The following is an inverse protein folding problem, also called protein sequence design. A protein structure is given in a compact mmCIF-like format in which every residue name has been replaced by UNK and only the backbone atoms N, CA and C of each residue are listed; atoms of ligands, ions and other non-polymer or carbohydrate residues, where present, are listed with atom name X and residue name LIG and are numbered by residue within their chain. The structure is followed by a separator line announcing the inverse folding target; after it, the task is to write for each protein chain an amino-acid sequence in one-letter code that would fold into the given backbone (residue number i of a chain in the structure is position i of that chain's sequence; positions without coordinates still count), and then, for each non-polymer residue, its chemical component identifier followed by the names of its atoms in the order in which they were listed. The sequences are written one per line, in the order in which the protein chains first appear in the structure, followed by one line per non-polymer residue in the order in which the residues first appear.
data_IF_967049732430
#
_entry.id   IF_967049732430
#
_cell.length_a   1.000
_cell.length_b   1.000
_cell.length_c   1.000
_cell.angle_alpha   90.00
_cell.angle_beta   90.00
_cell.angle_gamma   90.00
#
_symmetry.space_group_name_H-M   'P 1'
#
loop_
_entity.id
_entity.type
_entity.pdbx_description
1 polymer ?
#
# COMPACT_ATOMS: atom_id res chain seq x y z
N UNK A 1 -39.63 35.82 -32.99
CA UNK A 1 -39.19 34.38 -32.95
C UNK A 1 -37.15 35.61 -32.87
N UNK A 2 -36.85 35.65 -31.87
CA UNK A 2 -35.16 35.07 -32.56
C UNK A 2 -35.26 33.68 -31.13
N UNK A 3 -35.16 32.32 -31.69
CA UNK A 3 -34.73 31.08 -30.61
C UNK A 3 -33.42 31.36 -30.47
N UNK A 4 -32.58 32.32 -30.73
CA UNK A 4 -31.07 32.09 -30.52
C UNK A 4 -30.85 32.47 -28.79
N UNK A 5 -31.57 33.22 -27.93
CA UNK A 5 -31.59 33.77 -27.07
C UNK A 5 -31.45 32.52 -25.63
N UNK A 6 -32.81 31.75 -26.21
CA UNK A 6 -32.99 31.01 -25.52
C UNK A 6 -32.19 30.09 -25.54
N UNK A 7 -31.33 29.65 -26.45
CA UNK A 7 -30.28 28.66 -26.38
C UNK A 7 -29.14 29.14 -25.81
N UNK A 8 -29.06 30.21 -25.54
CA UNK A 8 -27.48 30.75 -25.19
C UNK A 8 -27.66 30.50 -23.07
N UNK A 9 -29.53 30.77 -23.10
CA UNK A 9 -29.23 30.53 -21.44
C UNK A 9 -28.86 29.03 -20.68
N UNK A 10 -29.28 28.39 -22.23
CA UNK A 10 -29.43 26.70 -21.14
C UNK A 10 -27.94 25.85 -21.79
N UNK A 11 -27.18 26.80 -22.38
CA UNK A 11 -25.85 25.78 -22.54
C UNK A 11 -24.43 26.69 -21.38
N UNK A 12 -24.86 28.01 -20.63
CA UNK A 12 -24.09 27.83 -19.84
C UNK A 12 -24.08 27.33 -18.24
N UNK A 13 -25.81 26.71 -17.93
CA UNK A 13 -25.94 26.09 -16.70
C UNK A 13 -25.31 24.81 -16.61
N UNK A 14 -25.09 24.15 -17.86
CA UNK A 14 -24.69 22.78 -17.66
C UNK A 14 -22.95 22.89 -17.98
N UNK A 15 -22.41 23.95 -17.74
CA UNK A 15 -21.13 23.85 -17.59
C UNK A 15 -20.27 24.26 -16.18
N UNK A 16 -21.44 24.24 -15.02
CA UNK A 16 -20.67 24.56 -13.88
C UNK A 16 -20.92 23.37 -12.52
N UNK A 17 -21.13 22.16 -14.00
CA UNK A 17 -20.62 20.57 -12.44
C UNK A 17 -19.12 20.42 -12.58
N UNK A 18 -18.63 21.03 -11.40
CA UNK A 18 -17.22 20.29 -11.21
C UNK A 18 -16.91 18.93 -11.40
N UNK A 19 -16.53 18.63 -12.48
CA UNK A 19 -15.81 17.01 -12.13
C UNK A 19 -15.72 17.25 -11.05
N UNK A 20 -15.96 16.82 -10.13
CA UNK A 20 -15.11 15.94 -8.68
C UNK A 20 -14.46 14.83 -9.43
N UNK A 21 -13.29 15.06 -9.77
CA UNK A 21 -11.99 14.23 -9.56
C UNK A 21 -12.47 13.30 -8.29
N UNK A 22 -13.09 12.08 -8.76
CA UNK A 22 -13.30 10.95 -7.87
C UNK A 22 -11.37 11.25 -7.03
N UNK A 23 -11.25 12.33 -6.05
CA UNK A 23 -10.40 12.29 -5.65
C UNK A 23 -9.49 10.24 -5.04
N UNK A 24 -8.37 9.62 -5.40
CA UNK A 24 -7.94 8.99 -4.50
C UNK A 24 -8.12 8.96 -3.17
N UNK A 25 -8.99 8.80 -2.47
CA UNK A 25 -8.89 8.86 -0.85
C UNK A 25 -8.06 8.72 -0.41
N UNK A 26 -6.75 9.83 -0.44
CA UNK A 26 -5.03 10.11 0.48
C UNK A 26 -5.15 9.48 1.97
N UNK A 27 -3.82 8.81 2.21
CA UNK A 27 -3.69 8.64 3.26
C UNK A 27 -3.83 9.67 4.42
N UNK A 28 -4.37 9.07 5.43
CA UNK A 28 -4.46 10.74 6.37
C UNK A 28 -3.54 9.78 7.46
N UNK A 29 -3.32 10.90 8.29
CA UNK A 29 -2.54 10.46 9.64
C UNK A 29 -2.87 11.40 11.27
N UNK A 30 -4.51 10.92 11.67
CA UNK A 30 -5.23 11.51 12.52
C UNK A 30 -4.44 11.50 13.69
N UNK A 31 -4.61 12.31 14.82
CA UNK A 31 -4.48 12.18 15.93
C UNK A 31 -5.18 10.69 16.47
N UNK A 32 -4.77 10.15 17.08
CA UNK A 32 -5.49 9.10 17.40
C UNK A 32 -6.82 9.33 19.09
N UNK A 33 -6.48 10.32 19.36
CA UNK A 33 -7.43 10.88 20.58
C UNK A 33 -8.68 11.24 19.39
N UNK A 34 -8.53 11.60 18.62
CA UNK A 34 -9.52 12.27 17.69
C UNK A 34 -10.73 11.00 17.26
N UNK A 35 -12.23 11.90 16.95
CA UNK A 35 -13.27 11.00 16.76
C UNK A 35 -12.93 10.56 15.25
N UNK A 36 -13.73 9.61 15.37
CA UNK A 36 -13.73 8.99 13.82
C UNK A 36 -14.59 9.92 13.00
N UNK A 37 -14.66 10.11 11.59
CA UNK A 37 -15.74 10.80 11.07
C UNK A 37 -16.16 9.95 10.79
N UNK A 38 -17.79 10.38 11.18
CA UNK A 38 -19.49 9.87 11.28
C UNK A 38 -19.05 9.03 12.65
N UNK A 39 -18.95 8.86 13.40
CA UNK A 39 -19.19 8.20 14.97
C UNK A 39 -18.35 9.09 15.67
N UNK A 40 -19.05 9.49 16.39
CA UNK A 40 -18.81 10.97 17.98
C UNK A 40 -18.97 10.58 18.96
N UNK A 41 -18.69 9.01 19.00
CA UNK A 41 -18.36 8.54 20.78
C UNK A 41 -17.51 7.24 20.07
N UNK A 42 -16.02 6.98 19.03
CA UNK A 42 -15.12 6.55 18.84
C UNK A 42 -14.28 6.98 18.66
N UNK A 43 -12.86 6.84 18.83
CA UNK A 43 -11.69 7.74 18.63
C UNK A 43 -11.04 6.58 17.78
N UNK A 44 -9.80 7.07 17.20
CA UNK A 44 -8.77 6.34 16.04
C UNK A 44 -8.18 5.10 17.24
N UNK A 45 -7.75 5.67 18.60
CA UNK A 45 -7.28 4.93 20.06
C UNK A 45 -8.17 4.19 19.90
N UNK A 46 -9.47 3.90 20.41
CA UNK A 46 -10.26 2.61 20.57
C UNK A 46 -10.60 1.76 19.52
N UNK A 47 -10.53 2.15 17.84
CA UNK A 47 -9.99 1.21 17.13
C UNK A 47 -8.55 0.67 17.21
N UNK A 48 -7.30 1.47 17.48
CA UNK A 48 -5.64 0.95 17.67
C UNK A 48 -5.66 -0.17 19.12
N UNK A 49 -6.94 0.11 19.96
CA UNK A 49 -6.93 -0.35 21.15
C UNK A 49 -7.30 -2.19 20.71
N UNK A 50 -8.24 -2.11 20.02
CA UNK A 50 -8.60 -3.39 19.10
C UNK A 50 -7.42 -4.37 18.68
N UNK A 51 -6.47 -3.84 18.29
CA UNK A 51 -4.84 -4.50 17.82
C UNK A 51 -3.92 -4.79 19.00
N UNK A 52 -3.76 -3.62 19.64
CA UNK A 52 -2.86 -3.34 20.87
C UNK A 52 -3.74 -3.15 22.03
N UNK A 53 -4.15 -3.67 23.09
CA UNK A 53 -5.56 -3.90 23.86
C UNK A 53 -5.29 -2.41 24.88
N UNK A 54 -4.08 -2.35 24.83
CA UNK A 54 -3.03 -2.19 26.34
C UNK A 54 -2.98 -0.45 26.06
N UNK A 55 -3.26 -0.06 24.78
CA UNK A 55 -2.45 1.00 24.43
C UNK A 55 -3.25 2.60 25.00
N UNK A 56 -2.44 3.28 25.40
CA UNK A 56 -2.61 4.19 26.13
C UNK A 56 -1.51 5.44 25.63
N UNK A 57 -2.55 6.99 25.94
CA UNK A 57 -1.48 7.77 26.02
C UNK A 57 -0.72 8.04 27.20
N UNK A 58 1.09 8.18 27.17
CA UNK A 58 1.39 8.68 28.31
C UNK A 58 2.25 10.24 28.38
N UNK A 59 2.84 10.55 29.69
CA UNK A 59 2.92 12.03 30.19
C UNK A 59 3.81 12.86 28.70
N UNK A 60 4.18 12.08 27.77
CA UNK A 60 4.80 12.86 26.46
C UNK A 60 4.30 13.17 25.35
N UNK A 61 2.76 12.57 25.03
CA UNK A 61 1.91 12.76 24.36
C UNK A 61 1.88 11.69 23.26
N UNK A 62 2.41 11.19 23.60
CA UNK A 62 2.64 9.55 22.74
C UNK A 62 1.86 8.25 23.24
N UNK A 63 1.34 7.65 22.22
CA UNK A 63 0.91 6.57 22.30
C UNK A 63 1.48 5.12 22.54
N UNK A 64 1.73 4.32 23.72
CA UNK A 64 2.08 3.58 24.20
C UNK A 64 1.33 2.03 24.66
N UNK A 65 1.59 1.34 23.82
CA UNK A 65 0.94 -0.82 24.42
C UNK A 65 2.16 -1.24 24.45
N UNK A 66 1.75 -2.42 25.03
CA UNK A 66 2.77 -3.37 24.77
C UNK A 66 2.67 -4.87 23.50
N UNK A 67 2.12 -5.72 23.65
CA UNK A 67 1.81 -6.71 22.70
C UNK A 67 1.00 -6.41 21.99
N UNK A 68 0.84 -5.98 20.69
CA UNK A 68 -0.59 -6.47 19.56
C UNK A 68 -1.35 -7.90 19.86
N UNK A 69 -2.58 -7.93 19.47
CA UNK A 69 -2.96 -9.10 19.41
C UNK A 69 -2.06 -10.49 18.39
N UNK A 70 -2.35 -11.83 18.53
CA UNK A 70 -1.81 -12.84 17.76
C UNK A 70 -2.18 -12.71 16.26
N UNK A 71 -1.65 -12.55 15.51
CA UNK A 71 -1.84 -12.23 14.19
C UNK A 71 -1.13 -13.24 13.08
N UNK A 72 -1.62 -13.73 11.59
CA UNK A 72 -0.66 -13.76 11.14
C UNK A 72 0.12 -13.08 9.89
N UNK A 73 1.01 -13.28 9.22
CA UNK A 73 1.70 -12.57 8.16
C UNK A 73 0.97 -12.88 7.14
N UNK A 74 1.33 -11.66 6.08
CA UNK A 74 0.72 -11.60 5.04
C UNK A 74 1.32 -12.60 3.60
N UNK A 75 2.61 -12.94 3.93
CA UNK A 75 3.14 -13.53 2.99
C UNK A 75 3.24 -15.53 3.52
N UNK A 76 2.42 -15.42 4.70
CA UNK A 76 2.07 -16.90 5.13
C UNK A 76 2.78 -17.41 6.61
N UNK A 77 2.70 -18.10 7.14
CA UNK A 77 3.18 -18.41 8.64
C UNK A 77 4.65 -18.91 9.05
N UNK A 78 5.39 -18.66 8.06
CA UNK A 78 7.21 -19.34 7.78
C UNK A 78 7.58 -17.56 7.65
N UNK A 79 7.00 -16.58 7.49
CA UNK A 79 7.63 -15.31 7.48
C UNK A 79 7.50 -14.33 9.04
N UNK A 80 7.97 -13.01 8.48
CA UNK A 80 8.05 -12.43 9.72
C UNK A 80 8.62 -12.72 10.80
N UNK A 81 8.81 -11.96 11.87
CA UNK A 81 9.59 -12.28 13.35
C UNK A 81 8.30 -12.06 14.38
N UNK A 82 8.83 -11.51 15.58
CA UNK A 82 7.97 -11.18 17.01
C UNK A 82 7.96 -10.01 16.86
N UNK A 83 6.50 -9.35 17.33
CA UNK A 83 6.17 -8.48 17.68
C UNK A 83 7.09 -7.25 19.19
N UNK A 84 7.89 -6.70 18.67
CA UNK A 84 8.67 -5.85 19.79
C UNK A 84 7.80 -5.50 21.52
N UNK A 85 8.49 -6.07 22.53
CA UNK A 85 7.92 -6.21 23.36
C UNK A 85 6.94 -4.59 23.84
N UNK A 86 7.41 -3.18 23.69
CA UNK A 86 6.45 -2.16 23.38
C UNK A 86 6.61 -1.51 22.17
N UNK A 87 5.40 -1.18 22.10
CA UNK A 87 5.08 -0.81 20.46
C UNK A 87 4.70 0.92 20.68
N UNK A 88 5.65 1.37 20.37
CA UNK A 88 5.11 3.47 20.68
C UNK A 88 5.04 4.20 18.98
N UNK A 89 3.76 4.28 19.65
CA UNK A 89 3.34 4.69 17.99
C UNK A 89 2.97 6.37 18.16
N UNK A 90 3.69 7.02 17.11
CA UNK A 90 3.46 8.69 17.22
C UNK A 90 2.23 8.85 16.22
N UNK A 91 1.68 7.74 15.48
CA UNK A 91 0.62 7.89 14.03
C UNK A 91 0.33 6.62 13.70
N UNK A 92 -0.99 6.56 13.15
CA UNK A 92 -1.34 5.47 12.62
C UNK A 92 -1.63 5.67 10.88
N UNK A 93 -1.19 5.34 10.30
CA UNK A 93 -1.72 5.27 8.82
C UNK A 93 -2.96 5.22 8.46
N UNK A 94 -3.94 5.90 7.80
CA UNK A 94 -5.62 5.59 7.86
C UNK A 94 -6.13 5.99 6.73
N UNK A 95 -6.06 5.20 5.80
CA UNK A 95 -7.39 4.71 4.41
C UNK A 95 -8.61 3.91 4.37
N UNK A 96 -9.68 4.57 3.85
CA UNK A 96 -10.94 4.21 3.77
C UNK A 96 -10.72 3.76 2.68
N UNK A 97 -11.57 2.47 2.31
CA UNK A 97 -11.48 1.61 1.31
C UNK A 97 -13.04 0.81 0.80
N UNK A 98 -13.34 0.21 -0.42
CA UNK A 98 -14.23 -0.51 -0.32
C UNK A 98 -13.88 -1.78 -0.56
N UNK A 99 -14.31 -2.69 0.08
CA UNK A 99 -14.20 -4.10 -0.38
C UNK A 99 -15.22 -5.11 0.03
N UNK A 100 -15.81 -5.72 -1.24
CA UNK A 100 -17.26 -7.05 -1.15
C UNK A 100 -18.30 -5.57 -1.15
N UNK A 101 -18.18 -4.53 -1.92
CA UNK A 101 -19.33 -3.67 -1.50
C UNK A 101 -19.66 -2.99 -0.57
N UNK A 102 -18.92 -3.33 0.50
CA UNK A 102 -19.24 -1.83 1.89
C UNK A 102 -17.83 -1.08 1.68
N UNK A 103 -18.21 -0.16 2.37
CA UNK A 103 -16.93 0.83 2.73
C UNK A 103 -16.25 0.24 4.50
N UNK A 104 -15.17 0.53 4.23
CA UNK A 104 -14.05 -0.25 5.45
C UNK A 104 -13.40 0.57 5.95
N UNK A 105 -12.62 0.61 6.81
CA UNK A 105 -11.34 1.55 6.99
C UNK A 105 -10.01 0.43 7.53
N UNK A 106 -9.02 0.89 6.37
CA UNK A 106 -7.93 0.35 6.92
C UNK A 106 -6.84 1.04 7.51
N UNK A 107 -6.22 0.64 8.55
CA UNK A 107 -4.96 1.10 9.00
C UNK A 107 -3.55 0.45 9.52
N UNK A 108 -2.78 1.27 8.84
CA UNK A 108 -1.11 0.85 9.38
C UNK A 108 -0.39 1.37 10.40
N UNK A 109 0.11 0.49 11.68
CA UNK A 109 0.58 0.59 12.87
C UNK A 109 2.16 0.43 11.91
N UNK A 110 2.58 0.87 12.17
CA UNK A 110 4.34 0.49 12.35
C UNK A 110 4.98 0.01 13.68
N UNK A 111 5.30 -0.70 13.66
CA UNK A 111 5.34 -1.12 15.14
C UNK A 111 7.32 -1.06 15.66
N UNK A 112 7.46 -0.81 14.24
CA UNK A 112 8.94 -0.64 14.40
C UNK A 112 9.84 -2.35 14.45
N UNK A 113 11.16 -2.27 14.87
CA UNK A 113 11.99 -3.37 14.73
C UNK A 113 11.33 -4.77 15.21
N UNK A 114 11.69 -5.86 14.64
CA UNK A 114 11.06 -7.36 15.24
C UNK A 114 12.67 -7.72 15.79
N UNK A 115 12.56 -8.19 17.10
CA UNK A 115 13.54 -8.63 18.35
C UNK A 115 14.58 -9.64 17.71
N UNK A 116 13.97 -10.96 16.29
CA UNK A 116 14.06 -12.28 15.78
C UNK A 116 13.80 -12.08 14.39
N UNK A 117 13.62 -10.54 13.84
CA UNK A 117 13.86 -11.23 12.30
C UNK A 117 14.63 -9.83 11.52
N UNK A 118 15.16 -9.56 10.29
CA UNK A 118 15.73 -8.56 10.11
C UNK A 118 14.67 -7.58 9.06
N UNK A 119 13.51 -8.00 9.63
CA UNK A 119 12.12 -6.91 9.01
C UNK A 119 11.26 -6.13 10.31
N UNK A 120 10.74 -5.49 10.00
CA UNK A 120 10.17 -4.75 10.70
C UNK A 120 8.84 -5.44 11.36
N UNK A 121 7.81 -4.80 11.70
CA UNK A 121 6.58 -5.43 12.74
C UNK A 121 5.42 -4.26 12.57
N UNK A 122 4.73 -4.57 11.27
CA UNK A 122 3.95 -3.63 10.73
C UNK A 122 2.58 -4.33 10.49
N UNK A 123 1.29 -3.99 11.40
CA UNK A 123 0.03 -4.21 11.18
C UNK A 123 -0.58 -3.58 10.46
N UNK A 124 -1.52 -4.16 9.26
CA UNK A 124 -2.53 -3.66 8.92
C UNK A 124 -4.04 -4.47 9.43
N UNK A 125 -4.95 -3.54 9.66
CA UNK A 125 -5.86 -3.31 10.77
C UNK A 125 -7.15 -3.06 9.53
N UNK A 126 -7.89 -4.10 9.34
CA UNK A 126 -9.43 -3.82 8.69
C UNK A 126 -10.42 -3.86 9.47
N UNK A 127 -11.49 -2.81 9.91
CA UNK A 127 -12.34 -2.32 10.51
C UNK A 127 -13.36 -2.17 9.37
N UNK A 128 -14.91 -2.74 10.13
CA UNK A 128 -16.13 -2.34 10.07
C UNK A 128 -16.41 -1.12 10.73
N UNK A 129 -16.67 -0.20 10.12
CA UNK A 129 -17.79 1.19 11.03
C UNK A 129 -19.23 1.40 10.82
N UNK A 130 -19.61 -0.09 10.54
CA UNK A 130 -20.90 0.12 10.08
C UNK A 130 -21.81 -0.08 11.60
N UNK A 131 -22.12 0.83 12.19
CA UNK A 131 -22.63 0.40 13.90
C UNK A 131 -21.66 0.40 14.98
N UNK A 132 -21.69 -0.30 15.82
CA UNK A 132 -20.62 -0.21 16.66
C UNK A 132 -19.55 -0.83 15.92
N UNK A 133 -18.11 -0.11 15.79
CA UNK A 133 -16.88 -0.57 15.13
C UNK A 133 -16.48 -1.67 15.49
N UNK A 134 -16.03 -2.92 14.68
CA UNK A 134 -15.38 -3.89 14.92
C UNK A 134 -13.94 -4.31 14.15
N UNK A 135 -13.30 -4.98 14.40
CA UNK A 135 -12.25 -5.28 13.95
C UNK A 135 -12.15 -6.76 13.15
N UNK A 136 -11.98 -6.42 11.88
CA UNK A 136 -12.49 -7.58 10.65
C UNK A 136 -11.05 -8.79 10.73
N UNK A 137 -10.25 -8.00 10.33
CA UNK A 137 -9.02 -8.65 10.12
C UNK A 137 -7.73 -7.81 10.73
N UNK A 138 -6.46 -8.61 11.19
CA UNK A 138 -5.53 -7.73 11.42
C UNK A 138 -4.02 -8.58 11.21
N UNK A 139 -3.52 -7.85 10.10
CA UNK A 139 -2.10 -9.10 9.28
C UNK A 139 -0.75 -8.03 9.77
N UNK A 140 0.19 -8.95 9.83
CA UNK A 140 1.15 -8.09 9.81
C UNK A 140 1.76 -8.11 8.37
N UNK A 141 2.00 -7.11 7.74
CA UNK A 141 2.46 -6.86 6.29
C UNK A 141 4.00 -6.50 6.49
N UNK A 142 4.76 -6.02 7.31
CA UNK A 142 5.85 -5.54 7.10
C UNK A 142 7.24 -6.87 6.21
N UNK A 143 7.48 -6.48 5.23
CA UNK A 143 8.31 -7.56 4.55
C UNK A 143 9.38 -7.16 4.58
N UNK A 144 9.86 -5.99 5.35
CA UNK A 144 11.11 -5.07 5.06
C UNK A 144 11.36 -4.20 6.66
N UNK A 145 12.37 -3.25 6.69
CA UNK A 145 12.11 -2.46 8.01
C UNK A 145 11.74 -1.47 7.88
N UNK A 146 11.47 -0.39 7.41
CA UNK A 146 10.46 0.34 7.21
C UNK A 146 9.19 0.25 6.28
N UNK A 147 7.73 0.39 7.09
CA UNK A 147 6.54 -0.19 6.49
C UNK A 147 5.23 0.87 6.31
N UNK A 148 4.59 1.30 5.14
CA UNK A 148 3.84 2.08 4.96
C UNK A 148 2.85 2.03 3.79
N UNK A 149 1.94 2.77 3.62
CA UNK A 149 0.91 2.91 2.46
C UNK A 149 2.01 3.43 1.28
N UNK A 150 1.67 2.65 -0.17
CA UNK A 150 2.39 3.13 -1.10
C UNK A 150 1.91 4.15 -2.22
N UNK A 151 2.00 5.28 -2.49
CA UNK A 151 1.39 6.12 -3.54
C UNK A 151 1.66 5.08 -4.96
N UNK A 152 0.65 4.87 -5.73
CA UNK A 152 -0.94 5.44 -4.97
C UNK A 152 -1.43 4.14 -4.31
N UNK A 153 -2.18 4.47 -3.09
CA UNK A 153 -2.17 3.95 -1.72
C UNK A 153 -3.21 2.71 -1.82
N UNK A 154 -4.14 3.09 -3.31
CA UNK A 154 -5.09 1.89 -3.61
C UNK A 154 -5.70 2.12 -4.87
N UNK A 155 -5.61 0.68 -4.96
CA UNK A 155 -6.39 0.33 -7.33
C UNK A 155 -7.74 0.46 -6.67
N UNK A 156 -8.80 1.36 -7.38
CA UNK A 156 -10.12 0.54 -7.13
C UNK A 156 -10.20 -0.24 -8.91
N UNK A 157 -10.96 -1.65 -8.60
CA UNK A 157 -11.10 -2.57 -9.54
C UNK A 157 -11.76 -3.80 -9.41
N UNK A 158 -13.16 -2.26 -8.89
CA UNK A 158 -14.56 -2.43 -9.52
C UNK A 158 -15.49 -1.38 -8.61
N UNK A 159 -16.59 -1.67 -8.26
CA UNK A 159 -17.49 -0.19 -8.19
C UNK A 159 -17.18 -0.64 -6.38
N UNK A 160 -16.94 -1.73 -5.87
CA UNK A 160 -17.09 -2.11 -4.61
C UNK A 160 -15.73 -2.82 -3.73
N UNK A 161 -14.83 -2.87 -4.90
CA UNK A 161 -13.18 -3.20 -4.23
C UNK A 161 -12.17 -2.41 -4.61
N UNK A 162 -11.42 -2.15 -4.23
CA UNK A 162 -10.22 -1.67 -3.99
C UNK A 162 -8.71 -2.61 -3.43
N UNK A 163 -7.75 -2.90 -4.10
CA UNK A 163 -6.98 -3.37 -3.70
C UNK A 163 -5.96 -2.54 -3.27
N UNK A 164 -4.90 -2.79 -2.19
CA UNK A 164 -4.16 -2.28 -1.44
C UNK A 164 -3.10 -2.52 -1.62
N UNK A 165 -1.88 -1.21 -1.59
CA UNK A 165 -1.16 -1.24 -1.87
C UNK A 165 0.30 -0.50 -0.65
N UNK A 166 0.58 -1.58 -0.01
CA UNK A 166 1.69 -1.14 0.78
C UNK A 166 2.88 -1.41 0.23
N UNK A 167 4.03 -0.94 1.31
CA UNK A 167 5.48 -1.41 0.34
C UNK A 167 6.42 -1.27 2.02
N UNK A 168 7.17 -2.17 1.76
CA UNK A 168 8.72 -2.02 2.75
C UNK A 168 9.61 -1.67 2.22
N UNK A 169 10.69 -1.25 3.23
CA UNK A 169 12.01 -0.82 2.39
C UNK A 169 13.05 -0.57 3.91
N UNK A 170 14.33 -0.72 3.47
CA UNK A 170 15.70 -0.59 3.57
C UNK A 170 16.57 -0.24 2.74
N UNK A 171 17.81 0.59 3.24
CA UNK A 171 18.90 0.90 2.30
C UNK A 171 20.20 0.69 2.99
N UNK A 172 21.07 0.33 2.73
CA UNK A 172 22.10 -0.30 2.88
C UNK A 172 23.22 -0.04 1.65
N UNK A 173 24.54 1.07 2.00
CA UNK A 173 25.51 1.07 0.88
C UNK A 173 25.30 1.29 -0.29
N UNK A 174 24.53 2.22 -0.38
CA UNK A 174 23.97 3.23 -1.99
C UNK A 174 23.14 2.27 -2.42
N UNK A 175 22.47 1.44 -2.32
CA UNK A 175 21.35 0.39 -2.02
C UNK A 175 19.97 1.08 -1.81
N UNK A 176 18.72 0.40 -2.18
CA UNK A 176 17.71 0.96 -2.22
C UNK A 176 16.79 -0.22 -2.10
N UNK A 177 16.28 -1.12 -1.41
CA UNK A 177 15.08 -2.17 -1.23
C UNK A 177 13.68 -1.72 -1.33
N UNK A 178 13.04 -1.90 -1.98
CA UNK A 178 11.80 -1.77 -2.15
C UNK A 178 10.75 -3.52 -2.16
N UNK A 179 9.82 -3.75 -1.17
CA UNK A 179 9.05 -4.75 -1.23
C UNK A 179 8.07 -4.16 -1.84
N UNK A 180 7.40 -4.47 -2.13
CA UNK A 180 5.45 -3.95 -2.45
C UNK A 180 4.74 -5.17 -2.79
N UNK A 181 3.73 -5.54 -1.53
CA UNK A 181 2.85 -6.18 -1.65
C UNK A 181 1.63 -5.79 -2.32
N UNK A 182 1.12 -6.11 -3.01
CA UNK A 182 -0.38 -6.36 -3.95
C UNK A 182 -1.45 -6.92 -2.76
N UNK A 183 -2.15 -6.47 -1.73
CA UNK A 183 -3.47 -6.46 -0.94
C UNK A 183 -4.64 -6.53 -0.88
N UNK A 184 -5.65 -7.36 -1.29
CA UNK A 184 -7.26 -7.39 -1.54
C UNK A 184 -7.97 -7.81 -0.01
N UNK A 185 -8.69 -7.10 0.14
CA UNK A 185 -9.80 -7.54 0.91
C UNK A 185 -10.78 -8.71 0.65
N UNK A 186 -10.72 -10.07 0.94
CA UNK A 186 -12.19 -11.01 0.75
C UNK A 186 -12.24 -11.44 1.63
N UNK A 187 -13.81 -11.56 2.30
CA UNK A 187 -14.54 -12.01 2.60
C UNK A 187 -14.44 -11.72 4.08
N UNK A 188 -13.90 -10.54 4.26
CA UNK A 188 -13.27 -9.62 5.88
C UNK A 188 -12.41 -9.99 5.86
N UNK A 189 -11.53 -10.44 5.12
CA UNK A 189 -9.86 -10.78 4.86
C UNK A 189 -8.98 -10.08 3.94
N UNK A 190 -7.71 -10.28 4.80
CA UNK A 190 -6.83 -9.29 3.57
C UNK A 190 -6.05 -10.73 2.98
N UNK A 191 -5.99 -10.93 1.61
CA UNK A 191 -5.44 -11.95 0.84
C UNK A 191 -4.47 -11.26 0.48
N UNK A 192 -2.96 -11.79 0.42
CA UNK A 192 -1.87 -11.58 -0.80
C UNK A 192 -2.44 -11.63 -1.94
N UNK A 193 -2.47 -10.84 -2.99
CA UNK A 193 -2.10 -10.93 -5.07
C UNK A 193 -0.51 -11.27 -4.90
N UNK A 194 0.10 -10.47 -4.75
CA UNK A 194 1.62 -10.70 -5.13
C UNK A 194 2.49 -9.96 -4.21
N UNK A 195 3.94 -10.00 -4.13
CA UNK A 195 5.01 -9.10 -4.07
C UNK A 195 5.83 -8.51 -4.90
N UNK A 196 6.30 -8.09 -4.93
CA UNK A 196 6.94 -6.98 -6.21
C UNK A 196 8.10 -6.17 -6.12
N UNK A 197 9.27 -6.83 -5.92
CA UNK A 197 10.99 -6.32 -5.08
C UNK A 197 11.39 -5.42 -6.44
N UNK A 198 11.74 -4.66 -6.06
CA UNK A 198 12.39 -3.21 -6.74
C UNK A 198 13.74 -2.96 -6.30
N UNK A 199 14.70 -2.74 -7.07
CA UNK A 199 16.37 -2.33 -6.22
C UNK A 199 16.71 -1.20 -7.37
N UNK A 200 17.37 -0.54 -6.25
CA UNK A 200 17.86 0.77 -6.96
C UNK A 200 19.45 0.44 -5.93
N UNK A 201 20.51 1.34 -6.97
CA UNK A 201 21.55 0.68 -6.65
C UNK A 201 22.57 2.09 -7.30
N UNK A 202 23.31 2.91 -6.73
CA UNK A 202 24.48 4.00 -6.83
C UNK A 202 25.68 3.51 -6.75
N UNK A 203 26.26 3.38 -7.60
CA UNK A 203 28.04 3.08 -7.58
C UNK A 203 28.72 4.62 -8.16
N UNK A 204 29.52 4.22 -8.41
CA UNK A 204 30.60 5.32 -8.95
C UNK A 204 30.30 5.46 -10.41
N UNK A 205 30.60 4.35 -11.27
CA UNK A 205 30.53 4.28 -12.54
C UNK A 205 29.13 4.37 -12.84
N UNK A 206 27.87 3.98 -12.29
CA UNK A 206 26.52 5.08 -13.18
C UNK A 206 25.38 4.64 -11.60
N UNK A 207 24.07 4.97 -11.86
CA UNK A 207 23.33 4.68 -11.40
C UNK A 207 22.34 3.52 -11.80
N UNK A 208 21.63 2.85 -11.10
CA UNK A 208 20.40 2.01 -11.30
C UNK A 208 19.01 2.46 -10.64
N UNK A 209 18.25 2.44 -11.40
CA UNK A 209 16.95 2.74 -10.72
C UNK A 209 15.66 1.84 -10.81
N UNK A 210 14.70 0.95 -10.26
CA UNK A 210 13.89 0.24 -10.72
C UNK A 210 12.29 1.09 -10.18
N UNK A 211 11.64 1.82 -11.35
CA UNK A 211 10.68 3.03 -10.53
C UNK A 211 9.13 1.68 -11.12
N UNK A 212 8.19 1.77 -10.34
CA UNK A 212 7.06 0.99 -10.37
C UNK A 212 5.91 1.99 -10.41
N UNK A 213 5.18 1.45 -11.55
CA UNK A 213 3.86 2.31 -11.92
C UNK A 213 2.60 1.11 -11.82
N UNK A 214 1.64 1.54 -11.63
CA UNK A 214 0.26 0.84 -11.40
C UNK A 214 -0.51 1.20 -12.63
N UNK A 215 -1.44 0.77 -13.62
CA UNK A 215 -2.94 0.96 -13.76
C UNK A 215 -4.15 -0.30 -13.78
N UNK A 216 -5.13 0.20 -14.06
CA UNK A 216 -6.23 -0.92 -13.76
C UNK A 216 -6.62 -0.96 -15.50
N UNK A 217 -6.64 -1.80 -15.79
CA UNK A 217 -7.23 -2.35 -17.14
C UNK A 217 -8.66 -2.66 -16.88
N UNK A 218 -9.56 -2.03 -18.18
CA UNK A 218 -10.95 -2.04 -18.06
C UNK A 218 -11.63 -1.23 -16.32
N UNK A 219 -10.93 -0.24 -15.66
CA UNK A 219 -11.61 0.21 -15.05
C UNK A 219 -13.45 0.50 -14.91
N UNK A 220 -14.16 0.60 -13.16
CA UNK A 220 -14.83 0.15 -13.12
C UNK A 220 -15.66 -1.23 -13.81
N UNK A 221 -15.14 -1.83 -14.12
CA UNK A 221 -15.89 -3.04 -14.04
C UNK A 221 -15.32 -3.97 -13.07
N UNK A 222 -16.36 -4.91 -12.34
CA UNK A 222 -15.97 -6.00 -11.39
C UNK A 222 -14.53 -6.83 -11.31
N UNK A 223 -13.41 -6.28 -10.78
CA UNK A 223 -12.61 -7.05 -10.69
C UNK A 223 -11.89 -7.05 -11.94
N UNK A 224 -11.53 -5.75 -12.58
CA UNK A 224 -10.27 -5.26 -13.86
C UNK A 224 -9.29 -5.55 -13.02
N UNK A 225 -8.68 -5.62 -14.28
CA UNK A 225 -6.90 -6.42 -14.76
C UNK A 225 -6.55 -5.39 -14.14
N UNK A 226 -5.30 -5.75 -13.09
CA UNK A 226 -3.93 -4.84 -12.78
C UNK A 226 -2.51 -4.94 -13.40
N UNK A 227 -2.27 -4.03 -14.38
CA UNK A 227 -1.17 -3.95 -15.03
C UNK A 227 -0.15 -3.00 -14.08
N UNK A 228 1.02 -3.85 -13.68
CA UNK A 228 1.93 -3.52 -13.25
C UNK A 228 3.16 -3.23 -14.07
N UNK A 229 3.80 -2.25 -14.26
CA UNK A 229 5.13 -2.00 -14.80
C UNK A 229 6.28 -1.38 -13.55
N UNK A 230 7.62 -2.35 -14.27
CA UNK A 230 8.95 -1.98 -13.56
C UNK A 230 9.85 -1.08 -14.70
N UNK A 231 10.11 0.01 -14.48
CA UNK A 231 11.16 0.73 -15.64
C UNK A 231 12.33 0.56 -14.66
N UNK A 232 13.21 -0.43 -15.47
CA UNK A 232 14.24 -1.03 -14.95
C UNK A 232 15.22 0.26 -15.91
N UNK A 233 16.36 1.32 -15.33
CA UNK A 233 16.90 2.21 -16.30
C UNK A 233 18.08 2.37 -15.31
N UNK A 234 19.37 2.11 -16.30
CA UNK A 234 20.78 2.44 -15.66
C UNK A 234 21.42 3.82 -16.47
N UNK A 235 22.15 4.58 -15.82
CA UNK A 235 22.31 5.92 -15.76
C UNK A 235 23.94 6.42 -15.62
N UNK A 236 24.92 6.02 -16.62
CA UNK A 236 26.54 6.34 -16.26
C UNK A 236 26.46 7.70 -15.70
N UNK A 237 27.21 7.59 -14.37
CA UNK A 237 27.42 9.05 -13.62
C UNK A 237 28.46 10.15 -14.33
N UNK A 238 29.17 9.50 -15.02
CA UNK A 238 30.07 10.18 -15.93
C UNK A 238 31.13 10.66 -15.19
N UNK A 239 31.35 10.42 -13.87
CA UNK A 239 32.36 10.31 -12.95
C UNK A 239 33.98 9.34 -13.32
N UNK A 240 34.71 10.10 -12.81
CA UNK A 240 35.97 9.25 -13.19
C UNK A 240 36.14 8.04 -12.09
N UNK A 241 36.37 6.59 -12.77
CA UNK A 241 36.02 5.44 -11.76
C UNK A 241 37.41 4.44 -12.20
N UNK A 242 37.15 3.57 -11.45
CA UNK A 242 38.18 2.38 -12.52
C UNK A 242 37.83 1.64 -13.29
N UNK A 243 36.56 1.21 -12.95
CA UNK A 243 35.34 0.70 -13.62
C UNK A 243 34.97 1.35 -15.02
N UNK A 244 34.91 0.63 -16.35
CA UNK A 244 34.53 1.49 -17.58
C UNK A 244 33.19 1.28 -17.23
N UNK A 245 32.49 2.80 -17.55
CA UNK A 245 30.61 2.56 -17.36
C UNK A 245 30.03 2.23 -17.94
N UNK A 246 29.22 1.56 -17.65
CA UNK A 246 27.92 0.40 -18.37
C UNK A 246 27.45 1.56 -20.02
N UNK A 247 26.58 1.26 -20.84
CA UNK A 247 26.06 2.17 -21.76
C UNK A 247 24.89 2.05 -20.79
N UNK A 248 24.12 3.66 -21.11
CA UNK A 248 22.94 3.87 -21.08
C UNK A 248 21.74 3.21 -20.98
N UNK A 249 21.13 2.42 -20.58
CA UNK A 249 19.65 1.75 -20.98
C UNK A 249 18.65 1.84 -20.06
N UNK A 250 17.29 1.30 -20.78
CA UNK A 250 15.95 1.73 -20.53
C UNK A 250 14.91 0.31 -20.57
N UNK A 251 14.35 -0.54 -19.46
CA UNK A 251 13.76 -1.62 -20.04
C UNK A 251 12.38 -1.51 -19.10
N UNK A 252 11.64 -1.45 -19.72
CA UNK A 252 9.88 -1.84 -18.99
C UNK A 252 9.50 -2.95 -18.95
N UNK A 253 9.56 -3.67 -17.58
CA UNK A 253 8.85 -5.23 -17.12
C UNK A 253 7.40 -5.11 -16.76
N UNK A 254 6.82 -5.83 -17.34
CA UNK A 254 5.29 -5.64 -17.26
C UNK A 254 4.53 -7.17 -16.33
N UNK A 255 3.21 -7.03 -15.81
CA UNK A 255 3.26 -8.47 -15.52
C UNK A 255 1.85 -7.58 -15.32
N UNK A 256 0.68 -8.38 -16.19
CA UNK A 256 -1.07 -8.27 -15.53
C UNK A 256 -1.28 -9.18 -15.02
N UNK A 257 -2.06 -8.83 -14.10
CA UNK A 257 -3.11 -9.79 -12.87
C UNK A 257 -4.42 -9.72 -13.24
N UNK A 258 -4.82 -11.31 -13.11
CA UNK A 258 -6.06 -10.93 -13.65
C UNK A 258 -7.30 -11.88 -13.22
N UNK A 259 -8.11 -11.09 -12.65
CA UNK A 259 -8.97 -11.85 -11.83
C UNK A 259 -9.76 -13.58 -12.34
N UNK A 260 -9.15 -14.73 -11.79
CA UNK A 260 -9.77 -16.04 -11.61
C UNK A 260 -10.86 -15.99 -10.81
N UNK A 261 -12.10 -16.27 -12.02
CA UNK A 261 -13.31 -16.97 -10.76
C UNK A 261 -13.60 -17.89 -10.17
N UNK A 262 -12.73 -19.07 -10.83
CA UNK A 262 -12.41 -20.29 -9.91
C UNK A 262 -12.14 -20.41 -8.69
N UNK A 263 -11.18 -19.65 -8.81
CA UNK A 263 -10.18 -19.68 -7.75
C UNK A 263 -10.28 -18.84 -6.47
N UNK A 264 -11.08 -17.75 -7.50
CA UNK A 264 -11.88 -16.09 -7.23
C UNK A 264 -10.16 -15.60 -6.47
N UNK A 265 -9.57 -15.26 -7.40
CA UNK A 265 -8.09 -14.40 -7.14
C UNK A 265 -7.66 -13.81 -7.90
N UNK A 266 -7.13 -12.76 -7.92
CA UNK A 266 -5.71 -12.61 -9.02
C UNK A 266 -4.99 -13.35 -9.37
N UNK A 267 -4.09 -13.26 -10.79
CA UNK A 267 -3.47 -14.36 -11.13
C UNK A 267 -2.40 -13.82 -12.08
N UNK A 268 -1.26 -14.00 -11.86
CA UNK A 268 -0.20 -13.29 -12.71
C UNK A 268 -0.31 -14.03 -14.07
N UNK A 269 0.13 -12.60 -15.04
CA UNK A 269 -0.35 -13.57 -16.39
C UNK A 269 0.99 -13.61 -17.37
N UNK A 270 2.46 -13.74 -16.19
CA UNK A 270 3.82 -13.86 -16.20
C UNK A 270 4.53 -14.15 -15.06
N UNK A 271 5.57 -14.59 -15.34
CA UNK A 271 6.97 -15.06 -14.11
C UNK A 271 7.44 -13.54 -14.43
N UNK A 272 7.37 -12.46 -15.47
CA UNK A 272 8.58 -11.33 -15.67
C UNK A 272 8.77 -10.56 -14.03
N UNK A 273 8.33 -10.95 -13.20
CA UNK A 273 8.85 -9.83 -11.98
C UNK A 273 9.72 -10.69 -10.81
N UNK A 274 9.24 -12.23 -11.13
CA UNK A 274 10.09 -13.18 -10.53
C UNK A 274 11.15 -13.60 -11.32
N UNK A 275 11.47 -13.07 -12.06
CA UNK A 275 12.37 -13.42 -12.87
C UNK A 275 13.81 -11.89 -13.02
N UNK A 276 12.77 -10.78 -12.63
CA UNK A 276 13.66 -9.54 -12.03
C UNK A 276 14.13 -9.78 -10.84
N UNK A 277 13.14 -10.33 -9.79
CA UNK A 277 14.05 -10.18 -8.27
C UNK A 277 14.86 -11.31 -8.74
N UNK A 278 15.02 -12.49 -9.37
CA UNK A 278 16.11 -13.38 -9.16
C UNK A 278 17.50 -12.94 -9.94
N UNK A 279 17.02 -11.79 -11.22
CA UNK A 279 18.28 -10.63 -11.47
C UNK A 279 18.84 -9.77 -10.19
N UNK A 280 17.84 -9.48 -9.64
CA UNK A 280 18.29 -8.57 -8.79
C UNK A 280 19.36 -9.05 -7.51
N UNK A 281 18.72 -10.27 -6.98
CA UNK A 281 19.58 -11.30 -6.06
C UNK A 281 21.05 -11.74 -6.78
N UNK A 282 21.25 -12.17 -8.01
CA UNK A 282 22.03 -12.72 -8.32
C UNK A 282 23.12 -11.18 -8.79
N UNK A 283 22.99 -10.09 -8.07
CA UNK A 283 23.76 -9.00 -8.38
C UNK A 283 24.34 -9.07 -6.41
N UNK A 284 23.87 -9.83 -5.77
CA UNK A 284 24.00 -9.71 -4.43
C UNK A 284 24.11 -11.04 -3.57
#
# INVERSE_FOLDING_TARGET
MKPTLLRLALALVLLSWPWASAGAEEVSFPDLGSAIPGQKDVTYLDLARMVIPDMASNADGLYHGTLPIEMRHIAGPDSGGSPPETSSLPNAAVLAIKAGGKDRLAMLFDLGDSPDSAEGYAVLALYDLAGKPALLDAVNVAVDRSTYFREPNKLPVGPGDDVLITMSTHFNSSQGYVITPLIMVRNDKFELIDMIYTFDERLCAYSRKQDIAFHVVGGGQPHAAIKVTVTDATVPSGESCDDAPPKASSKDISVTYRWNRQTSRYVAGSDAFKRLSAENEKRF
#
